data_IF_398448220070
#
_entry.id   IF_398448220070
#
_cell.length_a   1.000
_cell.length_b   1.000
_cell.length_c   1.000
_cell.angle_alpha   90.00
_cell.angle_beta   90.00
_cell.angle_gamma   90.00
#
_symmetry.space_group_name_H-M   'P 1'
#
loop_
_entity.id
_entity.type
_entity.pdbx_description
1 polymer ?
#
# COMPACT_ATOMS: atom_id res chain seq x y z
N UNK A 1 15.29 10.13 1.36
CA UNK A 1 13.58 10.37 0.62
C UNK A 1 12.92 9.21 1.77
N UNK A 2 11.68 9.56 1.95
CA UNK A 2 10.53 8.19 2.82
C UNK A 2 10.56 7.61 1.84
N UNK A 3 10.09 6.03 2.37
CA UNK A 3 9.18 4.85 1.91
C UNK A 3 8.09 5.63 1.33
N UNK A 4 7.67 5.39 -0.22
CA UNK A 4 6.25 5.68 -0.50
C UNK A 4 5.41 5.05 0.08
N UNK A 5 4.19 5.79 0.54
CA UNK A 5 3.00 5.23 0.43
C UNK A 5 2.21 4.73 -0.19
N UNK A 6 1.61 4.25 -0.71
CA UNK A 6 0.01 3.70 -1.28
C UNK A 6 -1.00 4.76 -0.73
N UNK A 7 -1.79 5.75 -1.32
CA UNK A 7 -2.97 6.79 -0.80
C UNK A 7 -4.28 6.36 -1.48
N UNK A 8 -5.27 5.09 -1.35
CA UNK A 8 -6.06 4.74 -1.83
C UNK A 8 -6.82 6.15 -1.77
N UNK A 9 -7.84 6.38 -3.34
CA UNK A 9 -8.61 7.62 -3.71
C UNK A 9 -9.81 7.38 -2.80
N UNK A 10 -9.97 5.70 -2.34
CA UNK A 10 -11.72 5.74 -1.28
C UNK A 10 -10.77 4.58 -0.44
N UNK A 11 -11.29 5.18 0.87
CA UNK A 11 -10.61 4.52 1.83
C UNK A 11 -11.14 3.06 1.41
N UNK A 12 -10.65 2.00 1.42
CA UNK A 12 -10.60 0.83 1.29
C UNK A 12 -10.09 -0.40 1.75
N UNK A 13 -10.56 -1.65 2.15
CA UNK A 13 -10.15 -2.82 2.66
C UNK A 13 -8.48 -3.30 1.96
N UNK A 14 -8.28 -2.66 1.40
CA UNK A 14 -6.90 -3.36 0.27
C UNK A 14 -5.58 -1.97 1.65
N UNK A 15 -5.72 -1.90 2.90
CA UNK A 15 -4.23 -2.22 2.92
C UNK A 15 -3.35 -2.20 2.63
N UNK A 16 -2.80 -3.17 1.81
CA UNK A 16 -1.35 -3.77 0.99
C UNK A 16 -1.84 -3.73 -0.03
N UNK A 17 -1.89 -2.50 -1.13
CA UNK A 17 -1.68 -3.12 -2.40
C UNK A 17 -0.21 -3.60 -2.20
N UNK A 18 0.16 -4.77 -2.89
CA UNK A 18 1.79 -5.10 -2.41
C UNK A 18 2.06 -4.51 -3.81
N UNK A 19 3.52 -5.06 -3.29
CA UNK A 19 4.86 -4.34 -3.92
C UNK A 19 4.51 -4.11 -5.48
N UNK A 20 4.23 -2.76 -6.56
CA UNK A 20 4.17 -2.91 -7.84
C UNK A 20 4.31 -4.07 -8.97
N UNK A 21 5.56 -4.21 -8.51
CA UNK A 21 6.46 -5.14 -9.24
C UNK A 21 5.61 -6.60 -9.29
N UNK A 22 5.13 -6.41 -8.33
CA UNK A 22 3.94 -8.03 -8.29
C UNK A 22 3.15 -7.88 -9.16
N UNK A 23 2.73 -6.76 -9.67
CA UNK A 23 1.34 -6.22 -10.30
C UNK A 23 1.57 -6.61 -12.05
N UNK A 24 2.66 -6.78 -12.44
CA UNK A 24 3.20 -6.90 -13.37
C UNK A 24 2.97 -5.54 -14.94
N UNK A 25 2.71 -4.31 -14.33
CA UNK A 25 1.85 -3.97 -14.76
C UNK A 25 0.73 -3.82 -15.39
N UNK A 26 -0.21 -4.76 -15.02
CA UNK A 26 -1.55 -4.74 -14.90
C UNK A 26 -2.47 -4.15 -13.72
N UNK A 27 -2.51 -2.53 -13.82
CA UNK A 27 -2.85 -1.51 -12.80
C UNK A 27 -4.46 -1.72 -13.17
N UNK A 28 -4.81 -1.87 -14.01
CA UNK A 28 -6.35 -2.13 -14.01
C UNK A 28 -7.36 -2.97 -13.60
N UNK A 29 -6.31 -4.38 -13.72
CA UNK A 29 -6.72 -5.32 -13.26
C UNK A 29 -6.52 -5.24 -11.39
N UNK A 30 -5.50 -4.41 -11.11
CA UNK A 30 -5.76 -4.41 -9.58
C UNK A 30 -6.64 -3.38 -9.09
N UNK A 31 -6.49 -2.35 -9.60
CA UNK A 31 -7.94 -1.33 -9.81
C UNK A 31 -9.32 -1.55 -9.74
N UNK A 32 -9.85 -2.62 -10.54
CA UNK A 32 -10.86 -3.88 -11.00
C UNK A 32 -11.04 -4.34 -9.53
N UNK A 33 -10.36 -5.52 -9.26
CA UNK A 33 -10.35 -6.40 -8.81
C UNK A 33 -10.67 -5.27 -7.09
N UNK A 34 -9.83 -4.54 -6.82
CA UNK A 34 -10.05 -3.84 -5.54
C UNK A 34 -11.34 -3.10 -5.49
N UNK A 35 -12.35 -2.32 -7.08
CA UNK A 35 -13.35 -1.80 -6.50
C UNK A 35 -14.40 -2.96 -6.55
N UNK A 36 -14.44 -4.49 -6.95
CA UNK A 36 -15.17 -5.49 -6.38
C UNK A 36 -14.80 -6.18 -4.92
N UNK A 37 -13.99 -5.85 -4.13
CA UNK A 37 -13.37 -5.91 -2.83
C UNK A 37 -12.88 -7.38 -3.05
N UNK A 38 -11.89 -7.53 -3.96
CA UNK A 38 -10.91 -8.89 -3.73
C UNK A 38 -9.85 -8.89 -2.30
N UNK A 39 -9.37 -9.80 -2.41
CA UNK A 39 -8.24 -9.60 -1.36
C UNK A 39 -6.32 -9.67 -2.55
N UNK A 40 -5.73 -9.36 -1.55
CA UNK A 40 -4.06 -9.25 -2.27
C UNK A 40 -3.69 -10.54 -2.66
N UNK A 41 -3.51 -11.50 -2.30
CA UNK A 41 -3.50 -12.84 -2.80
C UNK A 41 -3.74 -13.01 -4.30
N UNK A 42 -5.11 -12.86 -4.34
CA UNK A 42 -5.94 -13.30 -5.42
C UNK A 42 -5.63 -12.46 -6.48
N UNK A 43 -5.19 -10.77 -5.88
CA UNK A 43 -4.73 -9.49 -7.21
C UNK A 43 -3.58 -9.78 -7.77
N UNK A 44 -2.61 -10.52 -6.81
CA UNK A 44 -1.33 -11.39 -7.38
C UNK A 44 -0.97 -12.41 -8.44
N UNK A 45 -2.14 -13.51 -8.04
CA UNK A 45 -2.50 -14.41 -8.77
C UNK A 45 -2.91 -14.36 -10.33
N UNK A 46 -4.13 -13.10 -9.74
CA UNK A 46 -4.69 -12.86 -11.86
C UNK A 46 -3.69 -12.10 -12.48
N UNK A 47 -2.81 -11.13 -11.44
CA UNK A 47 -1.84 -10.47 -12.50
C UNK A 47 -0.94 -11.69 -12.79
N UNK A 48 -0.19 -12.37 -12.37
CA UNK A 48 0.63 -13.68 -12.79
C UNK A 48 0.04 -14.59 -13.89
N UNK A 49 -1.03 -14.76 -13.27
CA UNK A 49 -2.06 -15.46 -14.97
C UNK A 49 -1.88 -14.73 -16.57
N UNK A 50 -2.15 -13.21 -15.84
CA UNK A 50 -2.60 -12.37 -16.98
C UNK A 50 -1.24 -12.02 -17.82
N UNK A 51 -0.12 -12.14 -16.77
CA UNK A 51 1.21 -11.54 -17.41
C UNK A 51 1.08 -13.21 -18.67
N UNK A 52 1.39 -15.05 -17.65
CA UNK A 52 2.04 -15.78 -18.07
C UNK A 52 0.68 -16.06 -19.45
N UNK A 53 -0.22 -15.42 -19.86
CA UNK A 53 -1.20 -15.79 -20.85
C UNK A 53 -0.90 -14.59 -21.97
N UNK A 54 -0.10 -13.57 -21.80
CA UNK A 54 0.00 -12.15 -22.73
C UNK A 54 -0.79 -11.58 -23.10
N UNK A 55 -2.03 -11.14 -21.70
CA UNK A 55 -3.19 -10.45 -22.21
C UNK A 55 -2.50 -8.79 -21.77
N UNK A 56 -3.49 -8.32 -22.72
CA UNK A 56 -3.20 -6.59 -22.40
C UNK A 56 -3.38 -5.89 -20.98
N UNK A 57 -2.24 -5.10 -20.99
CA UNK A 57 -2.26 -4.28 -19.77
C UNK A 57 -3.66 -3.91 -19.21
N UNK A 58 -4.29 -3.33 -19.95
CA UNK A 58 -5.40 -2.39 -19.36
C UNK A 58 -6.45 -3.87 -19.23
N UNK A 59 -6.06 -5.34 -19.27
CA UNK A 59 -7.32 -5.94 -19.05
C UNK A 59 -8.00 -5.96 -17.82
N UNK A 60 -8.91 -6.57 -17.47
CA UNK A 60 -9.91 -5.80 -15.72
C UNK A 60 -10.32 -7.71 -15.47
N UNK A 61 -10.04 -8.71 -16.24
CA UNK A 61 -10.70 -9.86 -15.71
C UNK A 61 -10.44 -10.49 -16.86
N UNK A 62 -10.75 -12.29 -16.92
CA UNK A 62 -10.75 -12.89 -17.89
C UNK A 62 -12.17 -13.71 -17.81
N UNK A 63 -13.03 -14.01 -18.59
CA UNK A 63 -14.06 -14.27 -18.61
C UNK A 63 -14.10 -15.89 -18.14
N UNK A 64 -14.80 -15.99 -17.34
CA UNK A 64 -15.04 -17.26 -16.96
C UNK A 64 -16.15 -18.30 -17.58
N UNK A 65 -15.92 -19.20 -18.18
CA UNK A 65 -16.72 -20.46 -19.15
C UNK A 65 -17.53 -21.54 -17.54
N UNK A 66 -18.08 -22.44 -18.48
CA UNK A 66 -19.12 -23.55 -17.93
C UNK A 66 -18.00 -24.14 -16.12
N UNK A 67 -18.35 -24.06 -15.16
CA UNK A 67 -17.41 -24.54 -14.13
C UNK A 67 -16.59 -23.52 -13.42
N UNK A 68 -16.03 -22.49 -13.74
CA UNK A 68 -15.19 -21.67 -13.30
C UNK A 68 -14.11 -21.50 -13.92
N UNK A 69 -14.07 -22.12 -15.07
CA UNK A 69 -12.86 -22.26 -16.06
C UNK A 69 -12.63 -20.71 -16.54
N UNK A 70 -11.29 -20.60 -16.71
CA UNK A 70 -10.90 -19.55 -17.67
C UNK A 70 -10.71 -20.07 -18.82
N UNK A 71 -11.91 -18.95 -19.92
CA UNK A 71 -11.74 -18.81 -21.64
C UNK A 71 -10.71 -18.67 -22.16
N UNK A 72 -9.70 -18.13 -21.11
CA UNK A 72 -8.66 -17.26 -21.95
C UNK A 72 -9.32 -16.04 -22.87
N UNK A 73 -10.24 -15.74 -22.35
CA UNK A 73 -10.84 -14.24 -23.00
C UNK A 73 -10.84 -12.96 -22.09
N UNK A 74 -10.09 -12.27 -22.29
CA UNK A 74 -9.94 -11.05 -21.46
C UNK A 74 -10.65 -10.00 -21.52
N UNK A 75 -11.25 -9.24 -20.78
CA UNK A 75 -11.98 -7.98 -20.87
C UNK A 75 -10.84 -6.88 -20.57
N UNK A 76 -11.23 -5.75 -21.52
CA UNK A 76 -10.30 -5.04 -21.18
C UNK A 76 -11.02 -3.27 -20.84
N UNK A 77 -10.84 -3.07 -20.27
CA UNK A 77 -11.12 -1.54 -19.55
C UNK A 77 -11.63 -0.96 -20.89
N UNK A 78 -11.14 -0.98 -21.94
CA UNK A 78 -11.70 -0.14 -23.12
C UNK A 78 -13.34 -0.94 -23.15
N UNK A 79 -13.83 -1.84 -23.48
CA UNK A 79 -14.54 -2.97 -23.43
C UNK A 79 -16.09 -2.87 -22.74
N UNK A 80 -15.99 -2.32 -21.46
CA UNK A 80 -16.53 -2.26 -20.09
C UNK A 80 -17.98 -0.20 -21.10
N UNK A 81 -19.11 -1.19 -20.89
CA UNK A 81 -19.86 0.05 -21.64
C UNK A 81 -20.36 0.53 -20.44
N UNK A 82 -20.12 2.24 -20.49
CA UNK A 82 -20.60 2.74 -19.11
C UNK A 82 -21.89 2.93 -19.15
N UNK A 83 -23.23 2.40 -19.36
CA UNK A 83 -24.32 2.89 -19.77
C UNK A 83 -25.24 2.71 -18.51
N UNK A 84 -25.06 3.33 -17.47
CA UNK A 84 -26.06 3.65 -16.60
C UNK A 84 -25.27 4.51 -15.33
N UNK A 85 -25.65 5.07 -14.14
CA UNK A 85 -25.03 5.97 -13.20
C UNK A 85 -23.93 5.39 -12.63
N UNK A 86 -24.77 3.66 -12.01
CA UNK A 86 -23.34 3.09 -11.34
C UNK A 86 -22.26 2.56 -11.68
N UNK A 87 -22.86 2.07 -13.57
CA UNK A 87 -21.58 1.62 -14.14
C UNK A 87 -20.10 2.96 -14.52
N UNK A 88 -21.05 3.93 -14.55
CA UNK A 88 -20.08 5.35 -15.12
C UNK A 88 -19.48 5.87 -13.51
N UNK A 89 -19.58 5.48 -12.38
CA UNK A 89 -19.23 5.97 -11.34
C UNK A 89 -17.96 4.63 -10.92
N UNK A 90 -18.27 3.17 -11.18
CA UNK A 90 -17.39 2.32 -11.21
C UNK A 90 -16.32 2.65 -11.74
N UNK A 91 -16.25 3.20 -13.68
CA UNK A 91 -15.44 3.90 -14.41
C UNK A 91 -14.77 4.99 -14.11
N UNK A 92 -14.74 5.84 -13.53
CA UNK A 92 -14.45 6.87 -13.09
C UNK A 92 -13.35 6.68 -11.72
N UNK A 93 -13.76 5.25 -10.13
CA UNK A 93 -13.06 5.16 -9.27
C UNK A 93 -12.36 3.94 -9.94
N UNK A 94 -12.21 3.24 -10.44
CA UNK A 94 -11.07 2.55 -11.71
C UNK A 94 -10.56 3.72 -12.22
N UNK A 95 -10.16 4.21 -12.65
CA UNK A 95 -9.67 5.21 -13.29
C UNK A 95 -8.72 6.51 -12.09
N UNK A 96 -9.10 6.44 -11.35
CA UNK A 96 -8.49 7.47 -10.21
C UNK A 96 -7.74 6.36 -9.31
N UNK A 97 -7.86 5.27 -9.27
CA UNK A 97 -7.46 3.81 -8.77
C UNK A 97 -5.98 3.53 -9.57
N UNK A 98 -5.92 3.69 -10.36
CA UNK A 98 -5.12 3.47 -11.54
C UNK A 98 -3.97 4.48 -11.66
N UNK A 99 -4.56 6.03 -11.77
CA UNK A 99 -4.17 7.51 -11.94
C UNK A 99 -2.89 7.50 -10.23
N UNK A 100 -3.06 6.84 -9.24
CA UNK A 100 -2.91 6.63 -7.69
C UNK A 100 -1.47 5.15 -7.78
N UNK A 101 -2.05 4.48 -8.62
CA UNK A 101 -1.33 2.87 -8.74
C UNK A 101 -0.11 3.65 -9.50
N UNK A 102 -0.20 4.40 -10.71
CA UNK A 102 1.15 4.86 -11.90
C UNK A 102 1.71 5.83 -10.83
N UNK A 103 1.30 7.09 -10.09
CA UNK A 103 1.72 7.79 -8.83
C UNK A 103 2.89 6.75 -7.40
N UNK A 104 2.73 5.75 -7.39
CA UNK A 104 3.14 4.69 -6.46
C UNK A 104 3.88 4.55 -7.19
N UNK A 105 3.91 3.51 -8.02
CA UNK A 105 5.00 2.74 -8.94
C UNK A 105 5.95 3.50 -9.09
N UNK A 106 5.81 5.03 -9.34
CA UNK A 106 6.79 6.05 -10.06
C UNK A 106 7.68 6.49 -8.57
N UNK A 107 6.94 6.46 -7.76
CA UNK A 107 7.33 7.04 -5.93
C UNK A 107 8.13 5.48 -6.32
N UNK A 108 7.89 4.50 -5.93
CA UNK A 108 8.31 3.30 -5.21
C UNK A 108 9.76 3.10 -5.99
N UNK A 109 9.60 3.36 -7.61
CA UNK A 109 11.07 3.04 -8.17
C UNK A 109 11.98 4.09 -8.30
N UNK A 110 11.89 5.74 -7.92
CA UNK A 110 12.92 6.83 -7.46
C UNK A 110 13.57 6.35 -5.79
N UNK A 111 12.74 5.71 -5.10
CA UNK A 111 13.28 5.41 -3.96
C UNK A 111 13.43 4.41 -3.72
N UNK A 112 13.31 3.25 -4.59
CA UNK A 112 14.54 2.01 -4.66
C UNK A 112 16.03 2.20 -5.44
N UNK A 113 15.72 3.59 -6.36
CA UNK A 113 17.53 3.79 -6.83
C UNK A 113 17.84 4.38 -5.78
N UNK A 114 17.21 4.93 -4.89
CA UNK A 114 17.61 6.33 -4.07
C UNK A 114 18.64 5.55 -2.91
N UNK A 115 17.71 4.93 -2.41
CA UNK A 115 18.29 3.35 -1.69
C UNK A 115 19.16 2.64 -2.14
N UNK A 116 19.69 3.15 -3.12
CA UNK A 116 20.80 1.96 -3.47
C UNK A 116 21.93 2.62 -3.43
N UNK A 117 22.09 3.88 -3.46
CA UNK A 117 23.30 4.95 -3.29
C UNK A 117 22.79 5.83 -2.06
N UNK A 118 21.85 5.61 -0.67
CA UNK A 118 22.00 6.24 0.53
C UNK A 118 22.89 5.13 1.44
N UNK A 119 22.66 5.82 2.36
CA UNK A 119 23.80 5.63 3.36
C UNK A 119 23.44 4.05 4.17
N UNK A 120 23.86 3.50 4.40
CA UNK A 120 23.29 2.34 5.22
C UNK A 120 22.15 2.51 6.46
N UNK A 121 21.12 2.05 6.76
CA UNK A 121 20.35 1.97 7.57
C UNK A 121 20.64 1.47 9.20
N UNK A 122 20.70 2.58 10.12
CA UNK A 122 21.24 2.07 11.56
C UNK A 122 19.82 2.21 12.73
N UNK A 123 20.30 1.52 13.79
CA UNK A 123 19.36 0.65 14.43
C UNK A 123 19.02 2.37 15.30
N UNK A 124 18.16 2.60 15.69
CA UNK A 124 17.92 3.68 16.45
C UNK A 124 16.68 3.14 17.70
N UNK A 125 17.39 3.28 19.20
CA UNK A 125 15.79 3.02 20.06
C UNK A 125 15.19 4.41 20.73
N UNK A 126 13.80 4.06 20.38
CA UNK A 126 12.71 5.25 20.40
C UNK A 126 12.40 4.86 21.86
N UNK A 127 12.64 5.55 22.57
CA UNK A 127 11.93 5.42 24.14
C UNK A 127 10.61 6.10 24.18
N UNK A 128 9.51 6.45 24.20
CA UNK A 128 8.36 6.63 24.17
C UNK A 128 7.98 6.93 25.48
N UNK A 129 8.02 6.24 26.29
CA UNK A 129 7.45 7.07 27.76
C UNK A 129 8.05 5.69 28.78
N UNK A 130 8.84 6.03 29.27
CA UNK A 130 9.97 4.67 29.92
C UNK A 130 8.77 3.47 31.09
N UNK A 131 8.90 2.35 30.99
CA UNK A 131 9.76 1.72 30.02
C UNK A 131 9.44 1.49 28.38
N UNK A 132 8.63 2.40 28.14
CA UNK A 132 8.09 1.36 26.80
C UNK A 132 9.16 2.07 25.76
N UNK A 133 9.85 1.14 24.98
CA UNK A 133 10.64 1.39 24.13
C UNK A 133 10.29 0.82 22.29
N UNK A 134 11.00 1.18 21.26
CA UNK A 134 10.81 0.16 20.03
C UNK A 134 12.07 0.79 19.19
N UNK A 135 12.36 -0.27 18.71
CA UNK A 135 13.81 -0.35 18.10
C UNK A 135 13.61 0.30 16.26
N UNK A 136 13.65 0.81 15.41
CA UNK A 136 13.45 1.38 14.53
C UNK A 136 14.70 1.47 13.50
N UNK A 137 14.69 1.05 12.05
CA UNK A 137 15.63 1.46 11.35
C UNK A 137 15.74 2.81 10.49
N UNK A 138 16.64 3.39 10.53
CA UNK A 138 16.42 4.54 9.92
C UNK A 138 17.88 5.19 9.30
N UNK A 139 17.71 6.29 8.73
CA UNK A 139 18.93 6.82 8.39
C UNK A 139 19.72 7.71 9.26
N UNK A 140 19.10 8.34 9.78
CA UNK A 140 19.27 9.55 10.89
C UNK A 140 18.16 9.60 12.07
N UNK A 141 18.47 10.53 13.29
CA UNK A 141 17.71 10.15 14.38
C UNK A 141 16.14 10.93 13.93
N UNK A 142 16.19 11.81 13.14
CA UNK A 142 15.10 12.52 12.49
C UNK A 142 14.10 11.58 11.88
N UNK A 143 14.84 10.81 11.01
CA UNK A 143 14.49 9.55 9.71
C UNK A 143 13.44 8.66 11.20
N UNK A 144 14.10 8.37 12.44
CA UNK A 144 13.93 7.63 13.27
C UNK A 144 12.98 7.92 14.25
N UNK A 145 12.99 9.38 13.92
CA UNK A 145 11.81 9.66 15.10
C UNK A 145 10.64 9.92 14.26
N UNK A 146 10.65 10.21 13.17
CA UNK A 146 9.31 10.55 11.87
C UNK A 146 8.95 9.11 11.70
N UNK A 147 9.69 8.17 12.09
CA UNK A 147 9.08 6.69 11.31
C UNK A 147 8.44 5.74 12.39
N UNK A 148 9.22 6.79 13.58
CA UNK A 148 8.19 5.89 15.15
C UNK A 148 7.16 6.44 15.04
N UNK A 149 7.19 7.74 14.90
CA UNK A 149 6.11 9.24 14.91
C UNK A 149 5.25 8.84 13.74
N UNK A 150 5.36 7.50 13.13
CA UNK A 150 4.07 7.87 11.56
C UNK A 150 2.75 6.75 12.24
N UNK A 151 3.15 6.00 13.05
CA UNK A 151 1.91 5.27 13.42
C UNK A 151 1.29 6.55 14.74
N UNK A 152 1.26 7.27 15.17
CA UNK A 152 0.91 8.07 16.11
C UNK A 152 -0.30 9.21 15.83
N UNK A 153 -1.18 9.47 16.46
CA UNK A 153 -2.78 10.12 16.00
C UNK A 153 -2.58 11.65 17.88
N UNK A 154 -1.90 12.42 17.17
CA UNK A 154 -2.17 13.73 18.22
C UNK A 154 -3.52 13.76 19.02
N UNK A 155 -3.54 13.89 20.15
CA UNK A 155 -5.41 14.38 20.46
C UNK A 155 -5.59 15.75 20.60
N UNK A 156 -6.05 16.42 20.77
CA UNK A 156 -7.23 17.69 20.88
C UNK A 156 -6.88 18.40 22.47
N UNK A 157 -6.39 17.29 23.13
CA UNK A 157 -6.14 17.03 24.91
C UNK A 157 -4.41 17.41 24.77
N UNK A 158 -3.67 17.12 24.45
CA UNK A 158 -1.88 17.57 23.90
C UNK A 158 -1.71 15.72 24.34
N UNK A 159 -2.26 15.47 24.04
CA UNK A 159 -1.77 13.78 24.78
C UNK A 159 -1.70 13.37 23.09
N UNK A 160 -0.77 12.37 22.77
CA UNK A 160 -1.13 11.26 21.37
C UNK A 160 -1.10 10.11 21.82
N UNK A 161 -1.91 9.75 20.97
CA UNK A 161 -2.10 7.81 20.56
C UNK A 161 -1.52 6.99 20.00
N UNK A 162 -0.83 6.20 20.23
CA UNK A 162 0.26 5.04 19.47
C UNK A 162 -0.59 3.91 18.69
N UNK A 163 -0.84 3.39 17.65
CA UNK A 163 -0.22 1.87 17.44
C UNK A 163 0.74 1.63 17.84
N UNK A 164 0.74 0.63 18.84
CA UNK A 164 1.47 -0.08 18.88
C UNK A 164 1.57 -1.45 18.15
N UNK A 165 2.96 -1.62 17.42
CA UNK A 165 2.97 -3.31 16.02
C UNK A 165 2.69 -3.81 16.65
N UNK A 166 1.53 -4.82 16.90
CA UNK A 166 1.25 -6.18 17.32
C UNK A 166 0.02 -6.75 16.32
N UNK A 167 -0.20 -8.31 16.53
CA UNK A 167 -1.04 -8.93 15.27
C UNK A 167 -2.82 -7.74 15.32
N UNK A 168 -3.26 -8.46 13.89
CA UNK A 168 -4.50 -7.63 13.84
C UNK A 168 -5.21 -7.17 14.99
N UNK A 169 -5.52 -6.34 15.29
CA UNK A 169 -6.46 -5.79 16.60
C UNK A 169 -5.86 -4.92 17.90
N UNK A 170 -4.99 -4.44 17.05
CA UNK A 170 -3.33 -3.53 17.76
C UNK A 170 -4.18 -3.01 19.19
N UNK A 171 -3.91 -2.72 19.90
CA UNK A 171 -3.18 -1.60 21.09
C UNK A 171 -3.06 -0.54 20.57
N UNK A 172 -4.65 0.68 21.58
CA UNK A 172 -4.10 1.85 21.51
C UNK A 172 -3.78 2.63 22.81
N UNK A 173 -2.54 3.31 22.70
CA UNK A 173 -1.86 3.85 24.01
C UNK A 173 -2.03 5.00 24.36
N UNK A 174 -2.37 5.88 24.59
CA UNK A 174 -2.33 7.54 24.75
C UNK A 174 -1.24 7.51 25.81
N UNK A 175 -0.23 8.54 25.66
CA UNK A 175 0.39 8.90 26.15
C UNK A 175 0.21 10.71 26.34
N UNK A 176 1.24 10.99 27.17
CA UNK A 176 1.64 12.36 27.87
C UNK A 176 3.22 12.93 27.70
N UNK A 177 3.23 12.93 26.64
CA UNK A 177 5.04 12.97 26.73
C UNK A 177 5.55 13.02 24.85
N UNK A 178 6.58 13.60 24.95
CA UNK A 178 7.70 13.71 23.61
C UNK A 178 8.37 12.65 23.41
N UNK A 179 8.48 11.73 22.71
CA UNK A 179 9.38 10.64 22.54
C UNK A 179 10.68 11.18 22.07
N UNK A 180 11.90 10.17 22.92
CA UNK A 180 13.03 10.72 23.11
C UNK A 180 13.44 9.44 22.04
N UNK A 181 14.69 10.12 21.37
CA UNK A 181 15.40 8.99 20.34
C UNK A 181 16.83 9.11 20.65
N UNK A 182 17.20 7.54 20.56
CA UNK A 182 18.64 7.26 20.88
C UNK A 182 19.42 6.33 19.85
N UNK A 183 20.24 6.61 19.09
CA UNK A 183 20.94 5.46 18.12
C UNK A 183 21.70 4.57 18.96
N UNK A 184 20.95 3.46 18.73
CA UNK A 184 21.80 1.88 18.94
C UNK A 184 22.99 1.43 18.21
N UNK A 185 23.95 1.88 19.00
CA UNK A 185 25.67 1.55 18.65
C UNK A 185 26.29 0.09 19.64
N UNK A 186 26.16 -0.76 18.48
CA UNK A 186 26.79 -2.20 18.86
C UNK A 186 27.96 -1.72 18.80
#
# INVERSE_FOLDING_TARGET
MQEPKFAPPYGGAISHVTDPAEHHGYLHMVAWAVEVGSYAEYIKHRCAKAKAAGAPLDALYERSGPGGVGTGEWVRFSDIHTAGHDAARGFVRIEQYVQELVRYQHAVGQYRKWRRTAPPLKTFTVTITAPIATTVRALDEEDARRTAMAGWAPCPDGAATARLTGPPGSWVAKFNGTPSVKEVRR
#
